data_IF_017500623203
#
_entry.id   IF_017500623203
#
_cell.length_a   1.000
_cell.length_b   1.000
_cell.length_c   1.000
_cell.angle_alpha   90.00
_cell.angle_beta   90.00
_cell.angle_gamma   90.00
#
_symmetry.space_group_name_H-M   'P 1'
#
loop_
_entity.id
_entity.type
_entity.pdbx_description
1 polymer ?
#
# COMPACT_ATOMS: atom_id res chain seq x y z
N UNK A 1 -18.61 10.31 -19.00
CA UNK A 1 -17.82 11.17 -17.69
C UNK A 1 -17.82 9.94 -16.93
N UNK A 2 -16.89 8.57 -16.87
CA UNK A 2 -16.95 7.22 -16.07
C UNK A 2 -15.76 7.69 -14.86
N UNK A 3 -16.51 8.12 -13.61
CA UNK A 3 -15.58 8.20 -12.56
C UNK A 3 -16.83 6.91 -12.19
N UNK A 4 -15.60 5.54 -12.44
CA UNK A 4 -15.91 4.48 -11.84
C UNK A 4 -16.20 3.78 -10.51
N UNK A 5 -17.13 3.84 -10.07
CA UNK A 5 -17.80 2.69 -9.01
C UNK A 5 -16.18 3.09 -7.73
N UNK A 6 -16.86 3.77 -6.44
CA UNK A 6 -15.98 3.96 -5.52
C UNK A 6 -16.00 2.10 -4.77
N UNK A 7 -14.82 1.81 -5.54
CA UNK A 7 -14.49 0.23 -4.48
C UNK A 7 -13.79 0.65 -3.15
N UNK A 8 -14.68 0.57 -1.92
CA UNK A 8 -13.80 0.45 -0.61
C UNK A 8 -13.27 -0.81 -0.57
N UNK A 9 -12.24 -0.68 -0.22
CA UNK A 9 -11.39 -2.04 -0.08
C UNK A 9 -10.70 -1.92 1.47
N UNK A 10 -10.70 -2.53 2.16
CA UNK A 10 -10.03 -2.68 3.29
C UNK A 10 -8.62 -3.23 3.08
N UNK A 11 -8.26 -2.37 4.20
CA UNK A 11 -6.42 -2.71 3.75
C UNK A 11 -5.95 -3.94 4.38
N UNK A 12 -7.28 -5.11 5.38
CA UNK A 12 -6.95 -6.06 5.60
C UNK A 12 -6.36 -6.98 4.46
N UNK A 13 -7.35 -6.48 3.21
CA UNK A 13 -7.18 -7.19 2.11
C UNK A 13 -5.58 -7.38 1.58
N UNK A 14 -4.55 -6.16 1.81
CA UNK A 14 -3.43 -6.07 2.03
C UNK A 14 -2.46 -6.93 1.91
N UNK A 15 -2.71 -7.76 3.33
CA UNK A 15 -2.23 -8.39 4.42
C UNK A 15 -0.98 -8.33 4.52
N UNK A 16 -0.91 -6.59 5.10
CA UNK A 16 0.03 -6.21 5.77
C UNK A 16 0.63 -6.56 6.86
N UNK A 17 1.94 -7.02 7.77
CA UNK A 17 2.47 -7.17 8.68
C UNK A 17 1.41 -5.97 9.86
N UNK A 18 1.23 -7.37 11.39
CA UNK A 18 0.44 -6.44 11.67
C UNK A 18 0.95 -4.96 12.59
N UNK A 19 2.34 -4.50 12.23
CA UNK A 19 2.81 -3.79 12.50
C UNK A 19 2.19 -2.47 11.68
N UNK A 20 2.37 -2.54 10.21
CA UNK A 20 2.25 -1.79 9.73
C UNK A 20 0.53 -1.27 9.34
N UNK A 21 -0.45 -1.97 9.38
CA UNK A 21 -1.94 -2.55 9.63
C UNK A 21 -1.83 -1.30 10.79
N UNK A 22 -1.79 -1.93 11.99
CA UNK A 22 -2.31 -1.56 13.07
C UNK A 22 -1.70 0.51 13.46
N UNK A 23 -0.90 0.92 12.40
CA UNK A 23 0.11 2.12 12.31
C UNK A 23 -1.26 2.80 11.62
N UNK A 24 -1.39 2.59 10.22
CA UNK A 24 -2.33 2.98 9.55
C UNK A 24 -3.99 3.40 9.90
N UNK A 25 -3.84 2.09 10.75
CA UNK A 25 -5.21 1.99 11.51
C UNK A 25 -5.42 3.08 12.25
N UNK A 26 -4.51 3.64 13.30
CA UNK A 26 -4.30 4.51 14.48
C UNK A 26 -3.89 5.97 13.65
N UNK A 27 -3.34 6.09 12.24
CA UNK A 27 -3.60 7.42 11.57
C UNK A 27 -5.04 7.31 10.67
N UNK A 28 -6.14 6.84 11.12
CA UNK A 28 -7.45 6.68 10.37
C UNK A 28 -7.24 5.90 8.94
N UNK A 29 -5.99 5.39 8.36
CA UNK A 29 -6.43 4.92 7.04
C UNK A 29 -6.68 3.36 7.62
N UNK A 30 -8.16 3.17 6.88
CA UNK A 30 -8.74 2.12 6.97
C UNK A 30 -9.42 1.29 5.43
N UNK A 31 -9.15 1.99 4.38
CA UNK A 31 -9.53 1.24 2.97
C UNK A 31 -7.90 1.87 2.39
N UNK A 32 -7.71 1.04 1.39
CA UNK A 32 -7.00 1.32 -0.11
C UNK A 32 -6.87 2.14 -0.69
N UNK A 33 -8.32 2.81 -0.87
CA UNK A 33 -8.14 4.18 -1.32
C UNK A 33 -7.64 5.26 -0.60
N UNK A 34 -7.66 5.49 0.44
CA UNK A 34 -7.22 5.98 1.27
C UNK A 34 -5.90 6.10 1.44
N UNK A 35 -5.29 4.96 1.51
CA UNK A 35 -3.90 4.80 1.49
C UNK A 35 -3.30 4.91 0.27
N UNK A 36 -3.75 5.03 -1.13
CA UNK A 36 -3.87 5.87 -2.35
C UNK A 36 -3.15 7.01 -2.39
N UNK A 37 -4.19 7.76 -1.54
CA UNK A 37 -4.21 9.50 -1.51
C UNK A 37 -2.83 9.49 -0.45
N UNK A 38 -2.09 8.87 0.21
CA UNK A 38 -1.33 10.05 0.89
C UNK A 38 0.23 9.27 0.15
N UNK A 39 0.84 10.40 0.17
CA UNK A 39 2.23 10.58 -0.07
C UNK A 39 2.91 9.82 0.92
N UNK A 40 4.93 9.56 -0.18
CA UNK A 40 5.55 9.22 0.88
C UNK A 40 5.68 9.66 2.19
N UNK A 41 5.94 11.20 1.83
CA UNK A 41 6.10 11.83 3.41
C UNK A 41 4.85 11.69 4.06
N UNK A 42 3.57 12.13 3.74
CA UNK A 42 2.61 11.41 4.47
C UNK A 42 3.21 10.21 5.62
N UNK A 43 3.24 9.04 4.63
CA UNK A 43 3.02 8.09 5.47
C UNK A 43 4.41 7.81 6.56
N UNK A 44 5.90 9.13 6.25
CA UNK A 44 6.78 8.99 6.86
C UNK A 44 6.55 9.46 8.19
N UNK A 45 5.10 10.34 8.06
CA UNK A 45 5.02 11.35 9.35
C UNK A 45 3.98 10.56 10.12
N UNK A 46 3.45 8.84 9.99
CA UNK A 46 2.32 8.33 10.99
C UNK A 46 3.83 7.82 11.98
N UNK A 47 3.38 8.11 13.23
CA UNK A 47 3.72 7.37 14.58
C UNK A 47 4.28 6.10 13.77
N UNK A 48 5.65 5.58 14.59
CA UNK A 48 6.16 4.15 14.43
C UNK A 48 5.99 3.53 12.76
N UNK A 49 5.93 4.49 11.60
CA UNK A 49 5.95 3.62 10.47
C UNK A 49 7.32 4.38 9.86
N UNK A 50 8.10 2.61 10.01
CA UNK A 50 10.00 3.03 9.45
C UNK A 50 9.73 3.26 7.97
N UNK A 51 11.27 3.66 7.43
CA UNK A 51 11.44 3.35 6.10
C UNK A 51 10.97 2.12 5.22
N UNK A 52 11.55 0.96 6.05
CA UNK A 52 10.95 -0.27 5.72
C UNK A 52 9.38 -0.82 5.58
N UNK A 53 8.91 -0.23 6.14
CA UNK A 53 7.08 -0.67 6.76
C UNK A 53 6.83 0.07 5.12
N UNK A 54 7.17 1.49 5.39
CA UNK A 54 6.42 2.41 4.16
C UNK A 54 6.51 1.46 2.57
N UNK A 55 8.31 0.97 2.35
CA UNK A 55 8.61 0.09 1.21
C UNK A 55 7.65 -1.03 1.09
N UNK A 56 8.08 -1.90 2.22
CA UNK A 56 6.72 -2.69 1.93
C UNK A 56 4.70 -2.59 2.02
N UNK A 57 4.84 -1.47 2.32
CA UNK A 57 3.22 -0.95 2.00
C UNK A 57 2.85 -0.63 0.53
N UNK A 58 3.76 0.23 -0.24
CA UNK A 58 4.03 0.64 -1.46
C UNK A 58 4.16 -0.38 -2.49
N UNK A 59 4.89 -1.45 -1.91
CA UNK A 59 5.19 -2.87 -2.73
C UNK A 59 3.97 -3.60 -2.76
N UNK A 60 3.09 -3.77 -1.84
CA UNK A 60 1.96 -4.45 -1.55
C UNK A 60 0.53 -4.17 -2.48
N UNK A 61 0.78 -2.16 -2.32
CA UNK A 61 -0.64 -1.67 -3.15
C UNK A 61 0.19 -1.76 -4.44
N UNK A 62 1.31 -2.05 -4.92
CA UNK A 62 1.39 -1.95 -6.60
C UNK A 62 1.29 -3.37 -6.75
N UNK A 63 1.40 -4.75 -6.09
CA UNK A 63 1.27 -6.33 -6.50
C UNK A 63 -0.21 -6.36 -6.38
N UNK A 64 -0.96 -5.46 -6.24
CA UNK A 64 -2.14 -5.13 -6.28
C UNK A 64 -2.77 -4.42 -7.45
N UNK A 65 -2.16 -3.63 -7.58
CA UNK A 65 -2.55 -2.56 -9.13
C UNK A 65 -2.04 -3.82 -9.96
N UNK A 66 -0.94 -4.01 -10.22
CA UNK A 66 -0.33 -5.62 -11.30
C UNK A 66 -1.15 -6.06 -11.11
N UNK A 67 -2.02 -6.69 -10.09
CA UNK A 67 -2.55 -7.96 -10.52
C UNK A 67 -4.15 -7.54 -10.92
N UNK A 68 -4.42 -6.38 -10.86
CA UNK A 68 -5.38 -5.32 -11.29
C UNK A 68 -4.88 -5.56 -12.87
N UNK A 69 -4.06 -4.75 -13.46
CA UNK A 69 -3.34 -4.24 -14.67
C UNK A 69 -2.86 -5.91 -15.61
N UNK A 70 -2.30 -6.60 -15.10
CA UNK A 70 -1.66 -7.76 -15.97
C UNK A 70 -2.20 -9.13 -15.58
N UNK A 71 -2.22 -10.10 -16.39
CA UNK A 71 -2.36 -10.44 -17.51
C UNK A 71 -1.08 -9.63 -18.46
N UNK A 72 0.26 -9.55 -17.96
CA UNK A 72 1.33 -9.38 -18.55
C UNK A 72 2.31 -8.06 -18.44
N UNK A 73 2.79 -8.38 -17.31
CA UNK A 73 4.55 -8.03 -16.97
C UNK A 73 5.58 -8.94 -15.71
N UNK A 74 5.84 -9.07 -15.50
CA UNK A 74 7.03 -9.84 -15.00
C UNK A 74 7.81 -9.15 -14.37
N UNK A 75 8.25 -7.81 -13.71
CA UNK A 75 8.89 -6.82 -12.87
C UNK A 75 9.70 -7.74 -11.58
N UNK A 76 10.20 -8.48 -11.66
CA UNK A 76 11.25 -8.93 -10.41
C UNK A 76 12.28 -7.81 -10.34
N UNK A 77 12.07 -6.78 -9.52
CA UNK A 77 12.92 -5.77 -9.12
C UNK A 77 13.63 -6.32 -7.77
N UNK A 78 14.80 -6.88 -8.24
CA UNK A 78 15.21 -7.37 -6.85
C UNK A 78 15.43 -6.72 -5.99
N UNK A 79 15.52 -6.21 -4.91
CA UNK A 79 16.64 -5.72 -3.47
C UNK A 79 17.26 -7.15 -3.82
N UNK A 80 18.05 -7.47 -4.37
CA UNK A 80 19.75 -7.73 -3.93
C UNK A 80 20.70 -7.13 -3.89
N UNK A 81 21.68 -6.95 -2.75
CA UNK A 81 22.35 -6.38 -2.40
C UNK A 81 22.83 -5.09 -2.04
N UNK A 82 23.22 -4.36 -0.95
CA UNK A 82 24.71 -5.44 -0.49
C UNK A 82 24.25 -4.79 1.52
#
# INVERSE_FOLDING_TARGET
MEKNLETFTPIEELHLMVRSYECLKRAGVDSVEKLKMLSEEDLANVRNLGRRNIVDIQRKLAEREEKNANEGNSVQNADEKC
#
